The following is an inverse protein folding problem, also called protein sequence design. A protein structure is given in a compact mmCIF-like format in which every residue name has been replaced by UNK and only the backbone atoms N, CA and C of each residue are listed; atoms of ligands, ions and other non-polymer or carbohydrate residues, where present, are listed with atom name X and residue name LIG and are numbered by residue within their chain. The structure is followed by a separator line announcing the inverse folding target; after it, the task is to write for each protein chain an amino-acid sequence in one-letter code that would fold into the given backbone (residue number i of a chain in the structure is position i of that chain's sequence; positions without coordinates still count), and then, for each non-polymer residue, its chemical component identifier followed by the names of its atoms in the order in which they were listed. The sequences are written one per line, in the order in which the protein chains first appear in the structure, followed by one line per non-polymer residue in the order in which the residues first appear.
data_IF_184534080973
#
_entry.id   IF_184534080973
#
_cell.length_a   1.000
_cell.length_b   1.000
_cell.length_c   1.000
_cell.angle_alpha   90.00
_cell.angle_beta   90.00
_cell.angle_gamma   90.00
#
_symmetry.space_group_name_H-M   'P 1'
#
loop_
_entity.id
_entity.type
_entity.pdbx_description
1 polymer ?
#
# COMPACT_ATOMS: atom_id res chain seq x y z
N UNK A 1 23.44 -11.74 26.34
CA UNK A 1 23.07 -10.33 26.68
C UNK A 1 23.08 -9.22 25.60
N UNK A 2 21.47 -8.74 25.76
CA UNK A 2 21.03 -7.57 25.38
C UNK A 2 21.66 -7.09 23.58
N UNK A 3 20.15 -8.08 22.56
CA UNK A 3 19.82 -7.40 21.24
C UNK A 3 19.12 -5.97 21.55
N UNK A 4 19.67 -4.74 22.07
CA UNK A 4 18.66 -3.92 22.36
C UNK A 4 17.96 -3.50 21.04
N UNK A 5 17.15 -2.82 21.26
CA UNK A 5 15.13 -2.14 20.53
C UNK A 5 15.88 -1.11 19.96
N UNK A 6 16.69 -1.68 18.79
CA UNK A 6 16.65 -0.82 17.30
C UNK A 6 15.11 -1.01 16.92
N UNK A 7 14.21 -0.18 17.56
CA UNK A 7 12.79 -0.14 16.90
C UNK A 7 11.94 1.30 17.36
N UNK A 8 11.81 1.65 16.35
CA UNK A 8 11.01 2.87 16.26
C UNK A 8 9.47 3.09 17.20
N UNK A 9 10.33 3.95 17.90
CA UNK A 9 8.84 4.26 19.46
C UNK A 9 7.95 5.12 19.00
N UNK A 10 6.58 4.68 18.50
CA UNK A 10 5.36 6.10 18.52
C UNK A 10 5.82 5.79 16.63
N UNK A 11 5.66 6.79 16.63
CA UNK A 11 4.89 7.59 15.07
C UNK A 11 6.25 8.54 15.05
N UNK A 12 6.51 8.76 13.29
CA UNK A 12 7.50 9.63 12.87
C UNK A 12 6.77 10.34 11.17
N UNK A 13 8.00 10.97 11.02
CA UNK A 13 7.74 11.75 9.77
C UNK A 13 9.01 10.66 8.88
N UNK A 14 8.57 9.73 7.89
CA UNK A 14 9.96 8.93 7.34
C UNK A 14 9.94 10.00 6.16
N UNK A 15 11.25 10.62 6.30
CA UNK A 15 11.99 11.41 4.84
C UNK A 15 13.14 10.57 4.25
N UNK A 16 12.88 10.85 2.96
CA UNK A 16 14.16 10.53 1.88
C UNK A 16 13.54 10.32 0.79
N UNK A 17 14.00 9.15 0.21
CA UNK A 17 14.47 9.58 -1.65
C UNK A 17 13.38 7.68 -1.69
N UNK A 18 13.15 7.85 -2.95
CA UNK A 18 12.56 6.68 -3.76
C UNK A 18 13.22 6.45 -4.84
N UNK A 19 14.31 5.50 -5.27
CA UNK A 19 14.65 5.16 -6.49
C UNK A 19 14.16 4.47 -7.70
N UNK A 20 13.07 4.13 -8.76
CA UNK A 20 13.21 3.47 -9.61
C UNK A 20 14.43 2.98 -10.87
N UNK A 21 14.63 1.88 -11.00
CA UNK A 21 15.90 1.92 -12.32
C UNK A 21 15.18 0.40 -12.96
N UNK A 22 15.19 0.68 -14.30
CA UNK A 22 13.91 -0.52 -15.26
C UNK A 22 16.10 -0.65 -16.09
N UNK A 23 16.28 -1.72 -15.91
CA UNK A 23 17.43 -2.00 -17.00
C UNK A 23 16.96 -2.34 -18.28
N UNK A 24 16.20 -3.46 -18.54
CA UNK A 24 14.96 -3.97 -19.35
C UNK A 24 13.65 -3.20 -20.02
N UNK A 25 13.77 -3.33 -21.69
CA UNK A 25 14.08 -3.35 -22.22
C UNK A 25 15.53 -1.84 -23.24
N UNK A 26 14.86 -0.80 -22.01
CA UNK A 26 15.95 0.56 -21.77
C UNK A 26 16.24 0.72 -20.71
N UNK A 27 17.60 1.17 -20.42
CA UNK A 27 17.72 1.66 -18.76
C UNK A 27 17.40 2.56 -18.60
N UNK A 28 16.55 2.72 -17.46
CA UNK A 28 16.41 4.10 -17.12
C UNK A 28 16.09 4.35 -15.43
N UNK A 29 16.83 5.21 -14.98
CA UNK A 29 16.50 5.71 -13.62
C UNK A 29 16.26 6.54 -13.21
N UNK A 30 14.72 6.69 -12.09
CA UNK A 30 14.11 8.03 -11.25
C UNK A 30 14.71 7.66 -9.95
N UNK A 31 14.90 9.02 -9.49
CA UNK A 31 14.84 9.03 -8.48
C UNK A 31 14.39 9.99 -8.16
N UNK A 32 13.76 10.67 -6.73
CA UNK A 32 13.35 11.87 -6.26
C UNK A 32 12.57 11.69 -4.51
N UNK A 33 12.62 12.99 -4.13
CA UNK A 33 12.54 13.19 -2.97
C UNK A 33 10.82 12.48 -2.68
N UNK A 34 10.72 11.71 -1.56
CA UNK A 34 9.61 11.55 -0.86
C UNK A 34 9.41 11.53 0.40
N UNK A 35 8.33 11.67 1.52
CA UNK A 35 8.24 11.81 2.76
C UNK A 35 6.68 10.52 2.73
N UNK A 36 6.91 10.03 3.91
CA UNK A 36 5.47 8.67 3.73
C UNK A 36 5.62 9.37 5.60
N UNK A 37 4.10 9.33 6.41
CA UNK A 37 3.93 9.44 7.74
C UNK A 37 3.75 7.73 8.20
N UNK A 38 4.80 7.47 9.68
CA UNK A 38 4.58 6.57 9.86
C UNK A 38 4.00 6.69 11.21
N UNK A 39 2.77 6.12 11.17
CA UNK A 39 1.52 6.09 12.61
C UNK A 39 1.89 4.81 13.20
N UNK A 40 1.96 4.55 13.99
CA UNK A 40 1.47 3.97 15.32
C UNK A 40 0.07 3.88 15.65
N UNK A 41 -0.63 2.53 14.91
CA UNK A 41 -2.18 2.65 15.23
C UNK A 41 -2.81 2.97 16.52
N UNK A 42 -2.13 2.51 17.49
CA UNK A 42 -2.19 2.66 18.81
C UNK A 42 -2.26 4.30 19.53
N UNK A 43 -1.32 4.86 18.90
CA UNK A 43 -1.15 6.46 19.60
C UNK A 43 -1.79 7.23 18.64
N UNK A 44 -2.51 6.46 17.86
CA UNK A 44 -3.13 7.73 16.87
C UNK A 44 -4.19 8.40 17.69
N UNK A 45 -5.12 8.40 18.56
CA UNK A 45 -5.57 9.30 19.16
C UNK A 45 -5.09 10.48 19.91
N UNK A 46 -3.59 10.55 20.25
CA UNK A 46 -3.00 11.09 21.27
C UNK A 46 -2.11 12.11 19.60
N UNK A 47 -1.98 11.62 18.85
CA UNK A 47 -0.68 11.81 17.78
C UNK A 47 -1.67 13.15 17.04
N UNK A 48 -3.04 13.03 16.74
CA UNK A 48 -3.91 14.04 15.99
C UNK A 48 -4.71 15.08 17.25
N UNK A 49 -4.24 15.12 18.52
CA UNK A 49 -3.77 16.07 19.31
C UNK A 49 -2.91 16.93 19.48
N UNK A 50 -1.97 16.19 19.15
CA UNK A 50 -0.28 16.76 19.21
C UNK A 50 0.16 17.74 18.15
N UNK A 51 -0.54 16.80 17.38
CA UNK A 51 -0.19 17.51 15.55
C UNK A 51 -1.11 18.01 15.14
N UNK A 52 -1.18 19.83 14.95
CA UNK A 52 -2.07 20.64 14.66
C UNK A 52 -2.01 20.28 12.78
N UNK A 53 -3.23 20.50 11.96
CA UNK A 53 -3.18 20.05 10.98
C UNK A 53 -3.01 18.84 10.49
N UNK A 54 -3.03 17.73 11.16
CA UNK A 54 -3.14 16.22 10.83
C UNK A 54 -4.44 15.89 12.08
N UNK A 55 -5.56 15.36 11.17
CA UNK A 55 -6.41 14.38 11.78
C UNK A 55 -7.69 13.56 10.63
N UNK A 56 -8.83 13.60 11.30
CA UNK A 56 -9.50 12.76 10.13
C UNK A 56 -10.41 13.66 9.43
N UNK A 57 -11.38 15.01 9.99
CA UNK A 57 -11.77 15.93 9.37
C UNK A 57 -11.49 16.02 8.24
N UNK A 58 -12.44 16.52 7.00
CA UNK A 58 -11.90 17.12 5.69
C UNK A 58 -11.16 18.30 5.48
N UNK A 59 -11.05 19.14 6.69
CA UNK A 59 -10.69 20.76 6.56
C UNK A 59 -9.30 20.20 7.16
N UNK A 60 -8.64 18.97 7.87
CA UNK A 60 -7.22 19.10 7.92
C UNK A 60 -6.15 18.84 6.42
N UNK A 61 -5.03 19.56 6.45
CA UNK A 61 -4.42 19.25 5.79
C UNK A 61 -3.67 18.11 5.80
N UNK A 62 -3.10 17.04 7.01
CA UNK A 62 -2.80 16.15 6.59
C UNK A 62 -3.69 14.93 6.88
N UNK A 63 -5.06 14.19 6.03
CA UNK A 63 -6.24 13.86 6.62
C UNK A 63 -5.77 12.24 6.62
N UNK A 64 -6.05 11.67 7.92
CA UNK A 64 -6.67 9.79 7.65
C UNK A 64 -7.66 9.84 7.73
N UNK A 65 -7.66 9.13 6.25
CA UNK A 65 -9.39 8.95 6.10
C UNK A 65 -9.43 6.95 5.79
N UNK A 66 -10.68 6.48 6.84
CA UNK A 66 -10.04 5.73 6.82
C UNK A 66 -10.54 4.80 5.94
N UNK A 67 -11.23 4.95 4.57
CA UNK A 67 -11.71 4.59 3.41
C UNK A 67 -10.87 4.52 2.58
N UNK A 68 -9.44 5.14 2.75
CA UNK A 68 -8.37 5.21 2.33
C UNK A 68 -7.69 4.21 2.14
N UNK A 69 -7.91 2.91 3.16
CA UNK A 69 -7.27 1.79 3.71
C UNK A 69 -7.53 0.49 3.25
N UNK A 70 -6.85 -0.75 3.36
CA UNK A 70 -7.54 -1.74 4.14
C UNK A 70 -8.44 -1.69 4.70
N UNK A 71 -9.60 -2.90 4.64
CA UNK A 71 -11.38 -3.33 4.49
C UNK A 71 -11.35 -2.11 5.58
N UNK A 72 -12.56 -2.15 6.35
CA UNK A 72 -13.77 -1.51 7.28
C UNK A 72 -13.15 -1.72 8.64
N UNK A 73 -14.14 -0.51 9.33
CA UNK A 73 -13.45 -0.68 10.72
C UNK A 73 -12.26 -0.33 11.06
N UNK A 74 -12.05 -0.56 12.22
CA UNK A 74 -10.22 -0.67 13.14
C UNK A 74 -9.53 -1.18 12.02
N UNK A 75 -8.43 0.05 11.64
CA UNK A 75 -7.22 -0.38 10.33
C UNK A 75 -6.34 -1.20 11.06
N UNK A 76 -6.37 -0.91 12.35
CA UNK A 76 -5.16 -2.50 13.14
C UNK A 76 -5.45 -3.27 13.28
N UNK A 77 -7.31 -3.79 13.58
CA UNK A 77 -7.99 -5.30 13.16
C UNK A 77 -7.97 -5.07 11.76
N UNK A 78 -8.58 -4.64 11.19
CA UNK A 78 -8.49 -5.06 9.32
C UNK A 78 -7.00 -5.41 8.87
N UNK A 79 -5.55 -5.04 9.32
CA UNK A 79 -4.57 -5.44 8.97
C UNK A 79 -4.48 -6.46 9.23
N UNK A 80 -4.38 -7.23 10.53
CA UNK A 80 -4.24 -8.03 10.84
C UNK A 80 -5.21 -9.23 10.85
N UNK A 81 -6.29 -9.09 10.47
CA UNK A 81 -6.92 -10.41 9.89
C UNK A 81 -6.66 -10.19 8.52
N UNK A 82 -6.45 -9.38 7.42
CA UNK A 82 -5.86 -9.43 6.08
C UNK A 82 -4.11 -10.44 6.61
N UNK A 83 -3.10 -10.28 7.32
CA UNK A 83 -2.38 -11.07 7.36
C UNK A 83 -3.09 -12.58 8.28
N UNK A 84 -3.51 -12.50 8.72
CA UNK A 84 -4.39 -13.95 9.04
C UNK A 84 -5.15 -14.71 7.62
N UNK A 85 -5.41 -14.12 6.96
CA UNK A 85 -6.31 -14.48 5.93
C UNK A 85 -5.17 -14.85 4.51
N UNK A 86 -3.73 -14.29 4.51
CA UNK A 86 -2.95 -14.44 3.66
C UNK A 86 -1.79 -15.69 4.35
N UNK A 87 -1.88 -15.90 5.52
CA UNK A 87 -0.79 -16.90 6.14
C UNK A 87 -1.10 -17.71 7.24
N UNK A 88 -2.43 -17.64 7.11
CA UNK A 88 -2.66 -18.64 8.59
C UNK A 88 -2.02 -18.22 10.29
N UNK A 89 -1.35 -17.05 10.39
CA UNK A 89 -0.74 -16.56 11.31
C UNK A 89 -1.60 -15.22 12.36
N UNK A 90 -2.49 -15.81 13.13
CA UNK A 90 -3.10 -15.00 13.87
C UNK A 90 -1.90 -13.96 14.87
N UNK A 91 -1.62 -12.51 14.35
CA UNK A 91 -0.42 -12.03 15.16
C UNK A 91 -1.04 -10.64 15.83
N UNK A 92 -1.13 -10.82 16.86
CA UNK A 92 -1.77 -9.79 17.80
C UNK A 92 -0.70 -9.06 18.32
N UNK A 93 -0.77 -7.61 18.65
CA UNK A 93 0.24 -6.82 18.82
C UNK A 93 0.26 -5.31 18.04
N UNK A 94 1.10 -4.54 18.13
CA UNK A 94 1.41 -3.13 17.72
C UNK A 94 1.13 -3.07 15.84
N UNK A 95 0.42 -2.38 15.10
CA UNK A 95 0.82 -2.35 13.96
C UNK A 95 1.05 -0.77 13.72
N UNK A 96 2.27 -0.56 13.31
CA UNK A 96 3.03 0.50 13.11
C UNK A 96 2.85 0.90 11.35
N UNK A 97 1.74 2.17 11.02
CA UNK A 97 1.53 2.27 9.02
C UNK A 97 2.50 2.66 8.87
N UNK A 98 3.16 2.65 7.65
CA UNK A 98 4.17 3.60 6.48
C UNK A 98 2.97 4.09 5.57
N UNK A 99 2.10 4.96 5.72
CA UNK A 99 1.02 5.34 4.51
C UNK A 99 1.25 6.67 4.11
N UNK A 100 0.55 6.88 2.82
CA UNK A 100 0.33 8.29 2.74
C UNK A 100 -1.27 8.76 3.06
N UNK A 101 -1.14 10.05 3.55
CA UNK A 101 -2.59 10.52 3.78
C UNK A 101 -3.16 11.17 2.91
N UNK A 102 -4.25 11.93 3.10
CA UNK A 102 -5.06 13.10 2.10
C UNK A 102 -4.19 14.08 2.10
N UNK A 103 -3.52 14.98 1.22
CA UNK A 103 -2.99 15.95 1.55
C UNK A 103 -3.93 16.97 0.99
N UNK A 104 -4.26 18.13 1.30
CA UNK A 104 -5.30 19.18 0.52
C UNK A 104 -6.51 18.59 -0.07
N UNK A 105 -6.88 17.62 0.67
CA UNK A 105 -7.96 16.68 0.10
C UNK A 105 -7.72 15.50 -0.82
N UNK A 106 -6.49 15.45 -1.58
CA UNK A 106 -6.19 14.55 -2.42
C UNK A 106 -5.28 13.54 -2.09
N UNK A 107 -5.08 12.17 -2.32
CA UNK A 107 -4.78 10.88 -1.81
C UNK A 107 -4.44 10.49 -3.24
N UNK A 108 -3.10 9.85 -2.83
CA UNK A 108 -2.48 8.79 -3.98
C UNK A 108 -1.64 7.89 -2.67
N UNK A 109 -1.89 6.81 -3.16
CA UNK A 109 -0.36 5.94 -2.40
C UNK A 109 0.24 5.10 -3.22
N UNK A 110 0.79 4.43 -4.23
CA UNK A 110 1.19 3.82 -4.71
C UNK A 110 1.62 2.70 -3.88
N UNK A 111 1.51 2.48 -2.80
CA UNK A 111 2.36 1.68 -2.15
C UNK A 111 2.19 2.39 -0.32
N UNK A 112 1.14 1.10 0.81
CA UNK A 112 1.28 1.20 1.61
C UNK A 112 1.78 -0.03 2.39
N UNK A 113 2.05 0.62 3.75
CA UNK A 113 3.64 -0.52 4.26
C UNK A 113 2.73 -0.47 6.07
N UNK A 114 2.29 -1.52 6.90
CA UNK A 114 1.87 -2.39 7.61
C UNK A 114 2.79 -3.10 8.42
N UNK A 115 3.59 -3.12 9.79
CA UNK A 115 4.56 -2.98 10.11
C UNK A 115 3.92 -3.79 11.17
N UNK A 116 3.83 -5.57 11.52
CA UNK A 116 3.06 -5.96 12.23
C UNK A 116 4.18 -6.46 13.51
N UNK A 117 3.46 -6.37 14.83
CA UNK A 117 4.54 -6.78 15.82
C UNK A 117 3.80 -7.79 16.87
N UNK A 118 4.35 -8.51 17.39
CA UNK A 118 3.26 -9.50 18.49
C UNK A 118 3.32 -8.54 19.83
N UNK A 119 2.86 -9.52 20.72
CA UNK A 119 2.73 -8.70 22.12
C UNK A 119 3.74 -8.82 22.94
N UNK A 120 4.95 -9.54 22.31
CA UNK A 120 6.39 -9.02 22.94
C UNK A 120 6.99 -7.55 22.23
N UNK A 121 6.58 -7.42 21.27
CA UNK A 121 6.95 -6.36 20.35
C UNK A 121 7.81 -6.90 19.38
N UNK A 122 8.03 -7.93 18.88
CA UNK A 122 8.83 -8.79 18.06
C UNK A 122 8.22 -8.16 16.59
N UNK A 123 8.74 -7.70 15.78
CA UNK A 123 8.84 -7.98 14.13
C UNK A 123 8.20 -9.11 13.85
N UNK A 124 7.04 -9.51 13.06
CA UNK A 124 6.89 -10.75 12.42
C UNK A 124 6.16 -10.61 11.13
N UNK A 125 5.55 -9.53 11.11
CA UNK A 125 5.15 -9.54 9.19
C UNK A 125 5.41 -8.15 8.95
N UNK A 126 5.39 -7.39 7.76
CA UNK A 126 5.40 -6.40 6.59
C UNK A 126 4.14 -7.04 5.71
N UNK A 127 3.06 -6.12 5.96
CA UNK A 127 2.02 -6.37 4.85
C UNK A 127 2.23 -5.14 3.73
N UNK A 128 2.39 -5.18 2.56
CA UNK A 128 2.59 -4.42 1.83
C UNK A 128 1.23 -4.29 1.30
N UNK A 129 0.49 -3.00 1.03
CA UNK A 129 -0.68 -2.83 -0.26
C UNK A 129 -0.22 -2.25 -1.49
N UNK A 130 -0.70 -2.75 -2.56
CA UNK A 130 0.41 -2.35 -3.48
C UNK A 130 -0.83 -1.45 -4.51
N UNK A 131 -1.06 -0.43 -4.83
CA UNK A 131 -2.40 -0.03 -5.71
C UNK A 131 -1.93 0.36 -7.26
N UNK A 132 -2.60 -0.45 -7.76
CA UNK A 132 -2.66 0.20 -9.68
C UNK A 132 -3.65 1.56 -9.92
N UNK A 133 -2.58 2.87 -10.54
CA UNK A 133 -3.38 3.38 -10.88
C UNK A 133 -3.23 3.84 -12.47
N UNK A 134 -4.71 4.06 -12.71
CA UNK A 134 -6.00 4.55 -12.33
C UNK A 134 -6.99 3.95 -11.68
N UNK A 135 -7.36 2.51 -12.08
CA UNK A 135 -8.44 0.98 -11.51
C UNK A 135 -8.58 1.13 -10.02
N UNK A 136 -7.27 1.68 -9.26
CA UNK A 136 -7.33 1.32 -7.81
C UNK A 136 -8.05 -0.13 -7.56
N UNK A 137 -7.22 -1.03 -8.00
CA UNK A 137 -7.01 -2.73 -7.57
C UNK A 137 -5.86 -2.48 -6.25
N UNK A 138 -6.40 -3.07 -5.24
CA UNK A 138 -5.12 -3.35 -4.15
C UNK A 138 -4.94 -4.33 -4.42
N UNK A 139 -3.48 -4.76 -3.83
CA UNK A 139 -2.89 -6.17 -4.05
C UNK A 139 -2.38 -6.22 -2.40
N UNK A 140 -2.09 -6.95 -2.20
CA UNK A 140 -1.50 -7.71 -0.94
C UNK A 140 -0.62 -8.63 -0.36
N UNK A 141 0.50 -7.98 -0.28
CA UNK A 141 1.62 -9.12 0.24
C UNK A 141 2.03 -9.02 1.83
N UNK A 142 1.93 -10.42 2.42
CA UNK A 142 2.29 -10.76 3.58
C UNK A 142 3.93 -11.56 3.52
N UNK A 143 4.73 -9.95 4.44
CA UNK A 143 6.06 -10.54 4.29
C UNK A 143 6.54 -10.59 5.73
N UNK A 144 6.82 -12.05 5.94
CA UNK A 144 7.80 -12.92 7.61
C UNK A 144 9.01 -12.14 7.42
N UNK A 145 8.88 -11.31 8.93
CA UNK A 145 10.07 -10.91 9.29
C UNK A 145 11.04 -12.15 9.48
N UNK A 146 11.31 -12.94 8.91
CA UNK A 146 12.28 -14.07 9.27
C UNK A 146 13.88 -13.89 8.01
N UNK A 147 14.34 -13.85 9.15
CA UNK A 147 16.10 -13.86 8.53
C UNK A 147 16.47 -14.47 7.53
N UNK A 148 16.40 -14.22 5.91
CA UNK A 148 16.52 -15.06 5.11
C UNK A 148 18.20 -15.86 5.20
N UNK A 149 18.46 -16.51 4.71
CA UNK A 149 19.75 -17.61 4.55
C UNK A 149 20.84 -16.06 3.93
N UNK A 150 21.83 -16.64 5.17
CA UNK A 150 23.08 -16.01 5.16
C UNK A 150 22.75 -14.19 6.15
N UNK A 151 21.89 -14.55 7.06
CA UNK A 151 22.02 -13.27 8.10
C UNK A 151 21.94 -11.98 8.13
N UNK A 152 21.84 -11.65 6.54
CA UNK A 152 22.02 -9.82 6.36
C UNK A 152 20.67 -9.41 5.13
N UNK A 153 19.74 -10.12 4.55
CA UNK A 153 19.00 -10.50 4.25
C UNK A 153 18.10 -11.20 3.92
N UNK A 154 16.67 -10.56 3.87
CA UNK A 154 14.96 -11.34 4.20
C UNK A 154 14.71 -11.56 2.72
N UNK A 155 15.66 -12.44 2.16
CA UNK A 155 15.55 -12.97 0.98
C UNK A 155 13.84 -13.86 0.76
N UNK A 156 13.11 -13.63 0.34
CA UNK A 156 11.54 -14.24 0.32
C UNK A 156 11.42 -14.82 -1.06
N UNK A 157 10.79 -16.06 -1.34
CA UNK A 157 10.38 -16.33 -2.59
C UNK A 157 8.83 -16.54 -2.82
N UNK A 158 8.48 -15.77 -3.76
CA UNK A 158 7.07 -16.02 -4.29
C UNK A 158 6.02 -16.17 -3.10
N UNK A 159 5.31 -15.61 -2.50
CA UNK A 159 4.15 -15.49 -2.58
C UNK A 159 3.33 -15.09 -3.30
N UNK A 160 2.87 -16.12 -4.65
CA UNK A 160 1.85 -15.91 -5.65
C UNK A 160 0.82 -15.21 -6.41
N UNK A 161 1.37 -15.27 -7.86
CA UNK A 161 -0.14 -15.04 -8.63
C UNK A 161 -0.60 -12.98 -8.69
N UNK A 162 0.04 -12.76 -10.01
CA UNK A 162 -0.29 -11.76 -10.60
C UNK A 162 -0.84 -10.07 -9.83
N UNK A 163 0.12 -9.19 -10.45
CA UNK A 163 -0.11 -7.92 -10.93
C UNK A 163 -1.02 -7.78 -12.22
N UNK A 164 -2.02 -7.21 -12.52
CA UNK A 164 -2.58 -7.42 -14.06
C UNK A 164 -1.58 -6.66 -15.23
N UNK A 165 -0.71 -5.77 -14.49
CA UNK A 165 0.05 -5.32 -15.71
C UNK A 165 1.49 -6.26 -15.87
N UNK A 166 1.85 -7.20 -15.50
CA UNK A 166 3.02 -8.23 -15.77
C UNK A 166 2.94 -9.26 -16.14
N UNK A 167 3.00 -9.79 -17.00
CA UNK A 167 3.20 -11.12 -17.46
C UNK A 167 3.63 -12.10 -16.45
N UNK A 168 2.91 -13.41 -16.14
CA UNK A 168 2.97 -14.29 -15.54
C UNK A 168 4.30 -14.92 -14.55
N UNK A 169 5.48 -14.56 -15.47
CA UNK A 169 7.08 -14.89 -15.93
C UNK A 169 7.86 -13.91 -14.96
N UNK A 170 7.32 -13.37 -13.81
CA UNK A 170 8.45 -12.50 -12.90
C UNK A 170 8.37 -13.17 -11.58
N UNK A 171 9.81 -12.67 -11.35
CA UNK A 171 9.81 -13.40 -9.78
C UNK A 171 10.62 -11.91 -8.47
N UNK A 172 9.68 -11.36 -7.68
CA UNK A 172 9.68 -10.26 -6.70
C UNK A 172 10.84 -10.88 -6.00
N UNK A 173 11.71 -9.70 -5.28
CA UNK A 173 13.08 -10.12 -4.51
C UNK A 173 12.53 -9.41 -3.50
N UNK A 174 11.66 -9.28 -2.68
CA UNK A 174 12.18 -8.59 -1.39
C UNK A 174 13.61 -8.29 -0.53
N UNK A 175 13.76 -7.21 -0.33
CA UNK A 175 14.74 -6.93 1.01
C UNK A 175 14.35 -5.50 2.09
N UNK A 176 14.12 -6.45 2.95
CA UNK A 176 13.50 -5.35 4.24
C UNK A 176 14.49 -5.59 5.02
N UNK A 177 14.21 -4.43 6.05
CA UNK A 177 14.94 -4.33 7.55
C UNK A 177 13.53 -4.23 8.62
N UNK A 178 14.10 -4.47 9.55
CA UNK A 178 13.21 -4.06 10.73
C UNK A 178 12.93 -2.37 10.48
N UNK A 179 11.94 -1.72 10.89
CA UNK A 179 11.82 -0.51 11.36
C UNK A 179 12.15 0.39 12.52
N UNK A 180 13.14 0.97 12.40
CA UNK A 180 13.91 1.66 13.00
C UNK A 180 13.89 3.31 12.89
N UNK A 181 14.74 3.84 13.49
CA UNK A 181 14.91 5.56 12.72
C UNK A 181 14.97 5.77 11.04
N UNK A 182 14.85 4.42 10.70
CA UNK A 182 15.20 3.99 9.29
C UNK A 182 14.10 3.02 8.59
N UNK A 183 13.10 3.35 7.32
CA UNK A 183 12.88 2.63 6.48
C UNK A 183 13.83 2.46 5.38
N UNK A 184 13.99 0.85 4.97
CA UNK A 184 14.38 0.16 4.13
C UNK A 184 13.79 -1.16 3.45
N UNK A 185 12.81 -0.35 2.15
CA UNK A 185 12.54 -1.09 1.74
C UNK A 185 13.34 -1.65 -0.23
N UNK A 186 13.77 -2.75 -0.37
CA UNK A 186 14.24 -2.68 -1.40
C UNK A 186 13.58 -3.86 -2.14
N UNK A 187 12.90 -3.92 -3.22
CA UNK A 187 12.41 -4.98 -3.95
C UNK A 187 13.01 -4.96 -5.46
N UNK A 188 13.53 -6.02 -5.95
CA UNK A 188 13.82 -6.48 -7.35
C UNK A 188 12.74 -7.01 -8.09
N UNK A 189 12.68 -7.03 -9.50
CA UNK A 189 11.72 -8.14 -10.36
C UNK A 189 13.00 -8.91 -11.55
N UNK A 190 12.61 -10.20 -11.37
CA UNK A 190 13.86 -10.77 -12.10
C UNK A 190 12.90 -11.79 -13.00
N UNK A 191 13.16 -11.76 -14.40
CA UNK A 191 12.67 -12.41 -15.42
C UNK A 191 13.61 -13.85 -15.67
N UNK A 192 14.31 -13.20 -16.50
CA UNK A 192 15.81 -14.51 -16.58
C UNK A 192 17.10 -13.53 -16.66
N UNK A 193 16.73 -12.29 -15.74
CA UNK A 193 17.56 -11.33 -15.47
C UNK A 193 17.33 -10.53 -14.96
N UNK A 194 17.79 -9.44 -13.95
CA UNK A 194 17.25 -8.23 -13.21
C UNK A 194 16.66 -7.08 -14.32
N UNK A 195 15.58 -7.26 -14.50
CA UNK A 195 14.70 -6.04 -15.18
C UNK A 195 14.68 -4.91 -14.54
N UNK A 196 14.00 -4.97 -13.42
CA UNK A 196 13.83 -3.71 -12.53
C UNK A 196 14.21 -3.63 -11.12
N UNK A 197 14.51 -2.46 -10.20
CA UNK A 197 14.55 -2.31 -9.03
C UNK A 197 13.84 -1.40 -8.47
N UNK A 198 13.33 -1.55 -7.01
CA UNK A 198 12.45 -0.11 -6.60
C UNK A 198 13.47 0.08 -4.99
N UNK A 199 14.01 1.05 -4.52
CA UNK A 199 14.26 1.13 -3.31
C UNK A 199 13.79 1.94 -2.68
N UNK A 200 13.12 2.12 -1.60
CA UNK A 200 12.85 3.33 -0.44
C UNK A 200 13.60 3.24 0.32
N UNK A 201 13.86 4.43 1.08
CA UNK A 201 14.91 4.41 1.73
C UNK A 201 14.79 6.24 2.61
N UNK A 202 14.13 5.80 3.76
CA UNK A 202 13.81 6.96 4.43
C UNK A 202 13.98 6.80 5.83
N UNK A 203 14.54 8.04 6.46
CA UNK A 203 15.09 8.34 7.76
C UNK A 203 13.98 9.02 8.65
N UNK A 204 13.87 8.72 9.80
CA UNK A 204 12.69 9.35 11.02
C UNK A 204 12.81 10.19 11.24
N UNK A 205 12.19 11.35 10.96
CA UNK A 205 12.06 12.65 11.88
C UNK A 205 11.12 12.91 12.92
N UNK A 206 11.45 13.81 13.81
CA UNK A 206 10.11 14.06 14.52
C UNK A 206 8.60 14.63 13.99
N UNK A 207 7.97 13.63 14.44
CA UNK A 207 6.34 14.01 14.30
C UNK A 207 5.72 15.43 14.78
N UNK A 208 6.30 16.36 13.73
CA UNK A 208 5.75 17.80 14.97
C UNK A 208 4.65 18.59 13.66
N UNK A 209 3.94 19.52 13.89
CA UNK A 209 3.32 20.17 13.11
C UNK A 209 4.21 21.25 12.21
N UNK A 210 5.25 21.36 13.24
CA UNK A 210 6.28 22.39 11.99
C UNK A 210 6.76 21.38 11.06
N UNK A 211 7.23 20.19 11.25
CA UNK A 211 7.88 19.25 10.66
C UNK A 211 6.75 19.13 9.57
N UNK A 212 6.02 18.31 9.55
CA UNK A 212 4.89 18.46 8.81
C UNK A 212 4.35 19.12 7.90
N UNK A 213 4.09 20.65 8.40
CA UNK A 213 3.83 21.61 7.75
C UNK A 213 5.27 21.96 6.49
N UNK A 214 6.01 21.79 6.95
CA UNK A 214 7.58 22.27 6.02
C UNK A 214 7.60 20.77 5.06
N UNK A 215 7.67 19.97 5.04
CA UNK A 215 7.01 19.28 4.50
C UNK A 215 6.00 19.34 3.19
N UNK A 216 4.66 19.52 3.92
CA UNK A 216 3.72 20.04 2.77
C UNK A 216 3.88 20.85 1.65
N UNK A 217 4.80 21.76 2.36
CA UNK A 217 5.27 22.89 1.34
C UNK A 217 6.41 22.59 0.51
N UNK A 218 7.22 21.96 0.32
CA UNK A 218 8.40 21.27 -0.02
C UNK A 218 8.28 20.45 -0.88
N UNK A 219 7.04 19.62 -0.41
CA UNK A 219 6.68 18.21 -1.22
C UNK A 219 5.34 18.76 -2.36
N UNK A 220 4.78 19.99 -2.95
CA UNK A 220 3.66 19.89 -3.37
C UNK A 220 3.76 19.77 -4.80
N UNK A 221 4.43 18.92 -5.31
CA UNK A 221 5.50 19.25 -6.82
C UNK A 221 4.49 18.53 -7.18
N UNK A 222 4.51 16.63 -6.73
CA UNK A 222 4.26 15.59 -7.44
C UNK A 222 2.74 15.17 -7.97
N UNK A 223 2.13 15.23 -7.05
CA UNK A 223 0.79 15.27 -6.44
C UNK A 223 -0.39 16.43 -7.37
N UNK A 224 0.48 17.65 -7.17
CA UNK A 224 -0.05 18.72 -8.25
C UNK A 224 0.02 18.39 -9.30
N UNK A 225 1.48 18.11 -9.52
CA UNK A 225 1.74 18.21 -11.43
C UNK A 225 1.22 16.80 -11.82
N UNK A 226 1.35 15.73 -11.29
CA UNK A 226 0.48 14.59 -12.21
C UNK A 226 -1.07 14.99 -12.13
N UNK A 227 -1.94 15.93 -11.26
CA UNK A 227 -3.15 15.90 -11.21
C UNK A 227 -3.66 16.91 -12.23
N UNK A 228 -2.66 18.52 -12.38
CA UNK A 228 -2.79 19.29 -13.10
C UNK A 228 -2.80 18.79 -14.55
N UNK A 229 -1.63 18.03 -14.76
CA UNK A 229 -1.51 16.79 -15.99
C UNK A 229 -3.31 16.11 -16.48
N UNK A 230 -3.66 15.83 -15.45
CA UNK A 230 -4.97 15.22 -16.20
C UNK A 230 -5.61 16.09 -16.03
N UNK A 231 -5.74 16.84 -15.30
CA UNK A 231 -7.08 17.98 -15.59
C UNK A 231 -6.60 18.76 -16.64
N UNK A 232 -5.55 19.28 -16.98
CA UNK A 232 -5.41 20.42 -18.02
C UNK A 232 -5.97 19.50 -19.46
N UNK A 233 -5.03 17.80 -19.34
CA UNK A 233 -5.28 17.09 -20.82
C UNK A 233 -6.67 16.96 -20.85
N UNK A 234 -7.41 16.43 -19.41
CA UNK A 234 -9.70 16.61 -19.37
C UNK A 234 -10.08 17.75 -20.16
N UNK A 235 -9.42 18.94 -19.35
CA UNK A 235 -10.10 19.92 -19.96
C UNK A 235 -9.56 20.49 -21.41
N UNK A 236 -8.31 20.27 -21.55
CA UNK A 236 -8.06 20.51 -23.23
C UNK A 236 -8.69 20.00 -24.46
N UNK A 237 -9.12 18.59 -23.81
CA UNK A 237 -10.17 17.56 -24.65
C UNK A 237 -11.67 18.27 -24.62
N UNK A 238 -12.02 19.17 -23.83
CA UNK A 238 -13.03 19.33 -23.21
C UNK A 238 -13.47 20.75 -24.39
N UNK A 239 -12.41 21.39 -24.29
CA UNK A 239 -12.67 22.71 -25.11
C UNK A 239 -12.07 22.43 -26.03
N UNK A 240 -11.74 20.74 -26.91
CA UNK A 240 -11.59 20.62 -28.45
C UNK A 240 -13.04 20.02 -28.61
N UNK A 241 -13.77 20.38 -28.01
CA UNK A 241 -15.48 19.03 -28.48
C UNK A 241 -15.29 17.82 -28.52
N UNK A 242 -14.10 16.89 -27.70
CA UNK A 242 -14.08 15.45 -27.64
C UNK A 242 -15.12 14.86 -27.27
N UNK A 243 -15.80 13.68 -27.58
CA UNK A 243 -17.22 13.10 -26.80
C UNK A 243 -16.86 12.50 -25.62
N UNK A 244 -17.20 12.64 -24.55
CA UNK A 244 -16.97 11.65 -23.64
C UNK A 244 -17.45 10.62 -23.58
N UNK A 245 -16.80 9.40 -23.84
CA UNK A 245 -17.39 7.90 -24.08
C UNK A 245 -17.30 7.41 -22.09
N UNK A 246 -18.56 7.20 -21.60
CA UNK A 246 -18.72 6.90 -20.38
C UNK A 246 -18.09 5.28 -20.45
N UNK A 247 -17.44 4.56 -19.60
CA UNK A 247 -16.88 3.16 -20.00
C UNK A 247 -18.00 2.38 -19.70
N UNK A 248 -17.94 0.96 -20.79
CA UNK A 248 -18.91 0.34 -20.43
C UNK A 248 -19.23 -0.16 -18.97
N UNK A 249 -20.51 -0.49 -18.72
CA UNK A 249 -21.05 -1.12 -17.29
C UNK A 249 -20.32 -2.63 -17.17
N UNK A 250 -19.88 -2.69 -16.27
CA UNK A 250 -20.23 -3.85 -15.19
C UNK A 250 -20.21 -5.35 -16.21
N UNK A 251 -19.13 -6.16 -16.15
CA UNK A 251 -19.26 -7.54 -16.26
C UNK A 251 -20.34 -8.22 -15.69
N UNK A 252 -21.56 -8.37 -16.02
CA UNK A 252 -22.18 -8.75 -14.75
C UNK A 252 -21.94 -10.97 -15.37
N UNK A 253 -22.00 -11.36 -14.30
CA UNK A 253 -21.70 -12.20 -13.47
C UNK A 253 -22.65 -13.19 -14.11
N UNK A 254 -22.51 -14.14 -15.13
CA UNK A 254 -23.55 -14.80 -15.92
C UNK A 254 -24.00 -15.61 -14.59
N UNK A 255 -25.62 -15.47 -14.25
CA UNK A 255 -26.41 -16.62 -13.63
C UNK A 255 -26.23 -17.88 -14.46
N UNK A 256 -25.50 -19.21 -13.33
CA UNK A 256 -25.79 -19.98 -13.91
C UNK A 256 -27.25 -21.04 -14.20
N UNK A 257 -27.58 -20.76 -14.63
CA UNK A 257 -28.74 -21.78 -15.33
C UNK A 257 -28.22 -23.45 -15.05
N UNK A 258 -28.85 -24.16 -13.83
CA UNK A 258 -28.98 -25.13 -13.87
C UNK A 258 -30.83 -25.18 -13.54
N UNK A 259 -30.71 -25.69 -14.74
CA UNK A 259 -32.74 -26.86 -15.26
C UNK A 259 -33.72 -26.74 -14.46
N UNK A 260 -34.63 -25.86 -14.60
CA UNK A 260 -35.66 -26.00 -14.61
C UNK A 260 -35.90 -27.55 -15.93
N UNK A 261 -35.74 -28.83 -15.75
CA UNK A 261 -36.25 -29.58 -16.49
C UNK A 261 -38.20 -30.12 -16.01
N UNK A 262 -38.78 -29.43 -16.97
CA UNK A 262 -40.34 -30.50 -17.17
C UNK A 262 -40.83 -31.24 -15.94
N UNK A 263 -41.81 -29.77 -15.56
CA UNK A 263 -42.92 -29.95 -15.59
C UNK A 263 -44.09 -30.33 -16.71
N UNK A 264 -43.99 -31.75 -16.80
CA UNK A 264 -45.12 -32.08 -17.74
C UNK A 264 -45.39 -33.74 -17.58
N UNK A 265 -45.91 -34.22 -16.62
CA UNK A 265 -47.02 -35.50 -16.69
C UNK A 265 -47.86 -35.09 -15.60
N UNK A 266 -49.07 -34.96 -15.61
CA UNK A 266 -50.04 -35.62 -15.17
C UNK A 266 -50.22 -37.23 -15.71
N UNK A 267 -50.00 -38.08 -15.20
CA UNK A 267 -50.60 -39.53 -15.06
C UNK A 267 -50.29 -40.38 -14.56
N UNK A 268 -50.97 -41.00 -13.90
CA UNK A 268 -50.77 -42.41 -13.43
C UNK A 268 -49.93 -43.18 -12.22
N UNK A 269 -50.90 -43.98 -11.05
CA UNK A 269 -50.35 -45.36 -10.53
C UNK A 269 -49.15 -45.00 -9.41
N UNK A 270 -49.74 -44.84 -8.00
CA UNK A 270 -50.28 -46.01 -7.13
C UNK A 270 -49.11 -46.71 -6.65
N UNK A 271 -49.17 -46.35 -5.16
CA UNK A 271 -48.57 -47.35 -4.45
C UNK A 271 -47.27 -46.31 -3.62
#
# INVERSE_FOLDING_TARGET
MMGARARLEGSALMVGRVRHRRFTPVTHALDYPLFMPCIDLDDWPALQTRVWGLGERWWHWARFRRGDYLGTGDLKTAVQDKVFELTGESIRGRVQAVVHLRYLGLYFSPVNFYYLYDQQGVWRYLLAEVSNTPWNERHYYAIPAERGEQGLNWTHDKAFHVSPFNPVEQVYQWKLKPLTDALMVHLECHRNQKEFDATLALKAQPFTSRGLIRLLIRTPIMTVKVLTGIYWHALKLWVKGAPFYSHPKSYAHPKSRQHEAENNNKENSQC
#
